data_IF_048165541031
#
_entry.id   IF_048165541031
#
_cell.length_a   1.000
_cell.length_b   1.000
_cell.length_c   1.000
_cell.angle_alpha   90.00
_cell.angle_beta   90.00
_cell.angle_gamma   90.00
#
_symmetry.space_group_name_H-M   'P 1'
#
loop_
_entity.id
_entity.type
_entity.pdbx_description
1 polymer ?
#
# COMPACT_ATOMS: atom_id res chain seq x y z
N UNK A 1 65.74 49.90 -38.83
CA UNK A 1 65.12 48.51 -39.61
C UNK A 1 66.22 47.49 -38.64
N UNK A 2 65.07 46.74 -38.86
CA UNK A 2 64.60 45.32 -38.03
C UNK A 2 63.30 45.91 -36.88
N UNK A 3 62.45 44.99 -36.70
CA UNK A 3 62.03 43.61 -36.99
C UNK A 3 60.64 43.44 -37.11
N UNK A 4 60.04 42.79 -38.12
CA UNK A 4 58.65 42.18 -37.86
C UNK A 4 58.47 40.98 -36.87
N UNK A 5 57.71 41.53 -35.87
CA UNK A 5 57.03 40.14 -34.95
C UNK A 5 55.30 40.12 -35.46
N UNK A 6 55.36 38.89 -35.75
CA UNK A 6 54.04 38.17 -36.03
C UNK A 6 53.25 38.10 -34.94
N UNK A 7 51.96 39.03 -34.36
CA UNK A 7 51.06 38.60 -33.47
C UNK A 7 50.11 37.20 -34.21
N UNK A 8 50.04 36.47 -34.16
CA UNK A 8 48.87 35.42 -34.20
C UNK A 8 47.87 35.74 -33.40
N UNK A 9 46.51 35.17 -34.32
CA UNK A 9 44.91 35.89 -33.81
C UNK A 9 44.97 34.05 -33.49
N UNK A 10 44.80 33.92 -32.11
CA UNK A 10 43.95 32.51 -32.07
C UNK A 10 42.46 32.67 -32.56
N UNK A 11 42.75 30.86 -33.22
CA UNK A 11 40.96 30.95 -33.51
C UNK A 11 40.18 31.08 -32.61
N UNK A 12 38.53 31.69 -32.85
CA UNK A 12 37.64 31.38 -32.05
C UNK A 12 36.85 30.21 -32.30
N UNK A 13 37.55 29.00 -31.31
CA UNK A 13 36.39 27.36 -31.55
C UNK A 13 35.28 28.21 -31.06
N UNK A 14 33.91 27.94 -31.75
CA UNK A 14 32.67 27.79 -31.04
C UNK A 14 32.29 26.80 -30.23
N UNK A 15 32.88 26.41 -29.38
CA UNK A 15 32.25 24.95 -28.60
C UNK A 15 30.67 25.61 -28.24
N UNK A 16 30.34 24.51 -29.05
CA UNK A 16 28.71 24.18 -29.05
C UNK A 16 28.45 23.51 -27.60
N UNK A 17 27.94 23.79 -26.41
CA UNK A 17 27.74 22.86 -25.34
C UNK A 17 26.73 21.94 -26.00
N UNK A 18 26.83 20.53 -25.48
CA UNK A 18 26.15 19.87 -25.78
C UNK A 18 24.97 19.78 -24.84
N UNK A 19 23.68 19.97 -25.58
CA UNK A 19 22.25 20.07 -24.91
C UNK A 19 22.40 18.62 -23.97
N UNK A 20 22.41 18.91 -22.44
CA UNK A 20 21.98 17.34 -21.89
C UNK A 20 20.67 16.82 -22.31
N UNK A 21 20.67 15.47 -23.23
CA UNK A 21 19.61 14.60 -23.37
C UNK A 21 19.44 14.18 -21.86
N UNK A 22 18.18 15.09 -21.61
CA UNK A 22 17.62 14.64 -20.16
C UNK A 22 17.12 13.12 -20.46
N UNK A 23 17.67 12.16 -19.64
CA UNK A 23 17.33 10.63 -19.79
C UNK A 23 15.94 10.71 -19.26
N UNK A 24 14.96 10.45 -20.34
CA UNK A 24 13.40 10.23 -20.48
C UNK A 24 13.59 8.65 -20.09
N UNK A 25 14.25 8.14 -19.06
CA UNK A 25 14.02 6.52 -18.53
C UNK A 25 12.29 6.23 -18.55
N UNK A 26 11.93 5.70 -18.84
CA UNK A 26 10.21 5.75 -18.77
C UNK A 26 9.81 5.03 -17.62
N UNK A 27 9.19 5.82 -16.82
CA UNK A 27 8.54 5.34 -15.45
C UNK A 27 6.89 4.09 -15.55
N UNK A 28 7.12 3.87 -16.35
CA UNK A 28 5.68 3.16 -17.09
C UNK A 28 6.21 1.35 -16.93
N UNK A 29 5.33 0.42 -16.21
CA UNK A 29 5.52 -0.66 -16.37
C UNK A 29 4.63 -1.06 -17.87
N UNK A 30 3.41 -0.88 -17.60
CA UNK A 30 2.22 -1.46 -18.83
C UNK A 30 0.86 -1.29 -17.98
N UNK A 31 -0.07 -0.77 -19.11
CA UNK A 31 -1.58 -0.93 -18.35
C UNK A 31 -2.47 -2.52 -17.91
N UNK A 32 -2.79 -2.43 -16.78
CA UNK A 32 -3.51 -3.77 -16.19
C UNK A 32 -4.99 -3.23 -16.56
N UNK A 33 -6.05 -4.52 -17.38
CA UNK A 33 -6.93 -4.59 -17.56
C UNK A 33 -7.83 -5.01 -16.36
N UNK A 34 -9.04 -4.85 -16.17
CA UNK A 34 -9.94 -5.47 -15.09
C UNK A 34 -10.93 -5.42 -15.55
N UNK A 35 -11.63 -6.34 -14.99
CA UNK A 35 -13.01 -6.53 -15.82
C UNK A 35 -14.52 -5.31 -14.73
N UNK A 36 -15.86 -6.10 -15.36
CA UNK A 36 -17.12 -5.29 -14.45
C UNK A 36 -16.74 -3.70 -14.43
N UNK A 37 -16.08 -3.34 -15.42
CA UNK A 37 -15.87 -1.73 -15.18
C UNK A 37 -15.21 -1.18 -14.00
N UNK A 38 -14.31 -1.80 -13.26
CA UNK A 38 -14.23 -1.65 -11.84
C UNK A 38 -12.60 -1.47 -11.73
N UNK A 39 -11.93 -0.54 -11.91
CA UNK A 39 -10.44 -0.99 -12.05
C UNK A 39 -9.52 -1.71 -10.44
N UNK A 40 -10.73 -1.76 -9.98
CA UNK A 40 -10.14 -2.72 -8.93
C UNK A 40 -10.68 -4.29 -8.88
N UNK A 41 -11.60 -4.44 -9.99
CA UNK A 41 -12.16 -5.66 -10.19
C UNK A 41 -11.15 -6.70 -10.60
N UNK A 42 -11.67 -7.94 -11.25
CA UNK A 42 -10.42 -9.14 -11.27
C UNK A 42 -9.93 -8.89 -12.59
N UNK A 43 -8.32 -9.48 -12.47
CA UNK A 43 -7.60 -8.66 -13.49
C UNK A 43 -7.66 -9.48 -14.86
N UNK A 44 -8.02 -9.10 -16.07
CA UNK A 44 -8.19 -9.73 -16.92
C UNK A 44 -6.75 -9.67 -17.84
N UNK A 45 -5.96 -10.59 -17.86
CA UNK A 45 -4.07 -9.78 -18.17
C UNK A 45 -3.69 -10.16 -19.77
N UNK A 46 -5.13 -11.00 -20.69
CA UNK A 46 -5.06 -10.90 -21.63
C UNK A 46 -5.68 -9.40 -22.64
N UNK A 47 -6.11 -8.69 -21.87
CA UNK A 47 -6.43 -7.33 -22.49
C UNK A 47 -5.64 -6.36 -21.98
N UNK A 48 -4.24 -6.71 -21.29
CA UNK A 48 -3.14 -5.73 -20.48
C UNK A 48 -2.73 -5.34 -21.67
N UNK A 49 -2.16 -4.09 -21.71
CA UNK A 49 -1.60 -2.93 -23.21
C UNK A 49 -0.28 -2.64 -22.79
N UNK A 50 0.68 -2.20 -23.88
CA UNK A 50 1.78 -1.55 -23.80
C UNK A 50 1.70 -0.30 -23.06
N UNK A 51 2.55 0.71 -22.76
CA UNK A 51 2.35 1.88 -22.16
C UNK A 51 1.68 2.95 -23.12
N UNK A 52 2.34 2.75 -24.44
CA UNK A 52 2.04 3.81 -25.54
C UNK A 52 0.72 3.56 -25.82
N UNK A 53 0.27 2.05 -25.31
CA UNK A 53 -0.92 2.09 -26.25
C UNK A 53 -2.18 3.25 -25.54
N UNK A 54 -3.29 3.72 -26.36
CA UNK A 54 -4.22 4.72 -25.94
C UNK A 54 -5.08 3.89 -25.44
N UNK A 55 -5.38 3.99 -24.62
CA UNK A 55 -6.83 3.32 -23.27
C UNK A 55 -7.93 3.76 -24.10
N UNK A 56 -8.73 3.25 -24.85
CA UNK A 56 -9.83 3.70 -25.07
C UNK A 56 -11.34 4.02 -23.83
N UNK A 57 -12.36 4.50 -24.00
CA UNK A 57 -13.48 4.43 -23.17
C UNK A 57 -13.90 3.11 -23.53
N UNK A 58 -14.51 2.29 -22.12
CA UNK A 58 -15.23 0.97 -22.58
C UNK A 58 -14.36 -0.03 -21.94
N UNK A 59 -12.88 0.31 -21.57
CA UNK A 59 -12.26 -0.74 -20.90
C UNK A 59 -11.92 -0.17 -19.12
N UNK A 60 -11.73 -0.89 -17.78
CA UNK A 60 -11.27 -0.56 -17.02
C UNK A 60 -10.43 -0.95 -16.84
N UNK A 61 -9.46 -0.39 -15.97
CA UNK A 61 -8.24 -0.89 -15.02
C UNK A 61 -7.27 0.13 -14.60
N UNK A 62 -5.93 -0.05 -14.79
CA UNK A 62 -5.11 0.95 -13.94
C UNK A 62 -3.58 1.17 -15.06
N UNK A 63 -2.34 2.14 -14.87
CA UNK A 63 -1.53 2.26 -15.12
C UNK A 63 -0.73 1.72 -13.99
N UNK A 64 0.21 0.46 -14.41
CA UNK A 64 1.52 0.18 -13.38
C UNK A 64 2.32 0.84 -13.61
N UNK A 65 3.46 1.80 -12.96
CA UNK A 65 4.33 2.35 -13.26
C UNK A 65 5.06 1.85 -11.95
N UNK A 66 6.50 2.16 -12.14
CA UNK A 66 7.70 1.84 -11.08
C UNK A 66 7.24 2.38 -9.99
N UNK A 67 8.18 0.81 -8.77
CA UNK A 67 7.66 1.56 -7.40
C UNK A 67 6.44 1.08 -6.91
N UNK A 68 6.11 0.13 -7.74
CA UNK A 68 4.61 -0.62 -7.75
C UNK A 68 3.18 0.35 -7.29
N UNK A 69 3.51 1.59 -7.87
CA UNK A 69 2.82 2.68 -8.27
C UNK A 69 1.69 2.60 -8.92
N UNK A 70 0.23 2.63 -8.87
CA UNK A 70 -0.85 2.38 -9.30
C UNK A 70 -1.61 4.10 -9.90
N UNK A 71 -1.89 4.45 -10.89
CA UNK A 71 -2.16 6.00 -11.22
C UNK A 71 -3.21 5.37 -12.82
N UNK A 72 -4.07 6.69 -12.75
CA UNK A 72 -5.10 6.58 -13.62
C UNK A 72 -5.71 5.31 -13.46
N UNK A 73 -6.65 4.58 -12.08
CA UNK A 73 -7.54 3.68 -12.12
C UNK A 73 -8.71 4.67 -12.67
N UNK A 74 -9.55 3.63 -13.45
CA UNK A 74 -10.32 4.14 -14.23
C UNK A 74 -11.48 2.89 -14.58
N UNK A 75 -12.59 3.21 -14.52
CA UNK A 75 -13.51 2.39 -14.68
C UNK A 75 -13.76 2.75 -16.26
N UNK A 76 -15.01 2.32 -16.94
CA UNK A 76 -15.43 1.89 -18.26
C UNK A 76 -15.23 3.35 -19.05
N UNK A 77 -15.52 4.29 -18.42
CA UNK A 77 -16.33 5.90 -18.45
C UNK A 77 -14.95 7.04 -18.24
N UNK A 78 -14.30 6.64 -19.16
CA UNK A 78 -12.59 7.76 -18.50
C UNK A 78 -12.61 8.42 -20.39
N UNK A 79 -12.01 9.83 -20.86
CA UNK A 79 -11.62 9.86 -21.78
C UNK A 79 -9.98 9.26 -22.05
N UNK A 80 -9.47 9.33 -23.29
CA UNK A 80 -8.49 8.17 -23.70
C UNK A 80 -7.46 8.69 -23.32
N UNK A 81 -6.38 7.96 -22.57
CA UNK A 81 -5.29 8.71 -22.47
C UNK A 81 -3.91 7.36 -22.98
N UNK A 82 -2.53 7.50 -22.12
CA UNK A 82 -1.45 6.09 -22.16
C UNK A 82 -1.29 6.32 -21.18
N UNK A 83 -0.29 4.95 -20.59
CA UNK A 83 0.28 4.79 -19.37
C UNK A 83 1.23 5.51 -19.50
N UNK A 84 1.80 5.56 -20.41
CA UNK A 84 3.00 6.79 -20.48
C UNK A 84 3.33 7.89 -20.01
N UNK A 85 1.74 8.60 -20.51
CA UNK A 85 1.63 9.98 -19.54
C UNK A 85 1.53 10.22 -18.38
N UNK A 86 0.57 9.52 -18.34
CA UNK A 86 -0.57 8.96 -16.76
C UNK A 86 1.26 8.89 -16.37
N UNK A 87 1.92 8.10 -16.21
CA UNK A 87 3.43 7.83 -15.46
C UNK A 87 3.75 8.77 -15.09
N UNK A 88 4.18 10.08 -16.38
CA UNK A 88 4.83 10.81 -16.42
C UNK A 88 4.32 11.88 -15.54
N UNK A 89 2.79 12.53 -15.76
CA UNK A 89 2.90 13.22 -15.03
C UNK A 89 2.41 13.61 -13.58
N UNK A 90 3.08 12.20 -12.67
CA UNK A 90 3.02 12.00 -11.48
C UNK A 90 3.95 13.01 -10.66
N UNK A 91 3.37 14.44 -10.12
CA UNK A 91 4.34 15.49 -9.02
C UNK A 91 4.07 14.55 -7.67
N UNK A 92 3.87 13.30 -7.55
CA UNK A 92 3.79 12.27 -6.63
C UNK A 92 5.69 11.48 -5.93
N UNK A 93 5.55 11.95 -7.77
CA UNK A 93 6.92 10.32 -8.13
C UNK A 93 8.48 11.39 -7.82
N UNK A 94 8.45 12.68 -7.89
CA UNK A 94 9.18 13.55 -7.31
C UNK A 94 9.15 13.86 -5.70
N UNK A 95 8.25 12.98 -4.76
CA UNK A 95 8.20 13.05 -3.10
C UNK A 95 8.96 11.79 -3.42
N UNK A 96 10.41 11.59 -2.96
CA UNK A 96 11.68 10.80 -2.41
C UNK A 96 10.96 10.89 -0.75
N UNK A 97 10.77 10.12 -0.34
CA UNK A 97 10.69 10.22 1.20
C UNK A 97 11.48 11.08 2.01
N UNK A 98 11.05 12.25 2.15
CA UNK A 98 12.44 12.94 3.30
C UNK A 98 12.63 12.35 3.76
N UNK A 99 14.32 12.58 3.92
CA UNK A 99 15.54 11.71 4.48
C UNK A 99 14.92 11.53 6.16
N UNK A 100 14.90 10.14 6.63
CA UNK A 100 14.52 10.39 7.93
C UNK A 100 13.13 9.78 7.66
N UNK A 101 12.20 9.67 6.94
CA UNK A 101 11.01 8.84 6.92
C UNK A 101 10.93 7.86 6.29
N UNK A 102 11.77 6.74 6.28
CA UNK A 102 11.90 5.77 4.98
C UNK A 102 11.13 4.51 6.00
N UNK A 103 11.27 4.19 7.56
CA UNK A 103 10.54 4.06 7.89
C UNK A 103 9.27 4.13 8.49
N UNK A 104 8.63 3.10 8.67
CA UNK A 104 7.43 2.96 10.02
C UNK A 104 8.10 3.22 11.61
N UNK A 105 7.42 3.85 12.09
CA UNK A 105 7.85 4.09 13.51
C UNK A 105 7.02 3.95 14.54
N UNK A 106 7.36 3.50 15.74
CA UNK A 106 6.19 3.27 16.95
C UNK A 106 5.16 4.99 17.35
N UNK A 107 4.15 5.17 17.15
CA UNK A 107 3.27 6.28 17.10
C UNK A 107 2.79 7.26 15.86
N UNK A 108 3.33 6.36 14.80
CA UNK A 108 3.22 6.54 13.13
C UNK A 108 0.97 6.47 13.07
N UNK A 109 0.57 7.27 12.54
CA UNK A 109 -0.48 6.88 11.99
C UNK A 109 -0.79 6.48 10.77
N UNK A 110 -0.99 5.44 10.15
CA UNK A 110 -0.99 4.26 8.80
C UNK A 110 -1.94 3.99 8.32
N UNK A 111 -2.19 3.85 6.86
CA UNK A 111 -2.85 3.13 6.27
C UNK A 111 -1.80 2.10 5.66
N UNK A 112 -2.94 0.67 6.43
CA UNK A 112 -2.23 -0.43 5.71
C UNK A 112 -3.22 -0.60 4.41
N UNK A 113 -2.39 -0.62 3.36
CA UNK A 113 -3.15 -0.91 1.48
C UNK A 113 -2.58 -2.31 1.22
N UNK A 114 -3.91 -3.39 1.30
CA UNK A 114 -3.91 -4.58 0.22
C UNK A 114 -3.49 -4.35 -0.66
N UNK A 115 -2.39 -5.36 -1.43
CA UNK A 115 -1.23 -5.15 -2.32
C UNK A 115 -2.54 -5.17 -3.63
N UNK A 116 -2.99 -6.46 -3.82
CA UNK A 116 -3.46 -6.82 -4.81
C UNK A 116 -4.83 -6.32 -5.20
N UNK A 117 -5.89 -5.70 -4.39
CA UNK A 117 -7.15 -5.02 -4.18
C UNK A 117 -6.45 -3.67 -4.02
N UNK A 118 -5.64 -3.42 -3.19
CA UNK A 118 -5.47 -1.95 -2.77
C UNK A 118 -6.58 -1.08 -2.07
N UNK A 119 -7.27 -1.55 -1.61
CA UNK A 119 -8.10 -1.49 -0.75
C UNK A 119 -7.35 -1.18 0.79
N UNK A 120 -8.00 -0.04 1.53
CA UNK A 120 -7.29 0.22 2.90
C UNK A 120 -7.92 -0.59 3.95
N UNK A 121 -7.26 -1.25 4.96
CA UNK A 121 -7.95 -1.65 6.23
C UNK A 121 -8.62 -0.64 6.98
N UNK A 122 -10.16 -1.55 7.24
CA UNK A 122 -10.75 -0.10 7.83
C UNK A 122 -11.99 -0.34 8.69
N UNK A 123 -12.06 0.06 9.90
CA UNK A 123 -13.13 -0.13 10.40
C UNK A 123 -14.12 0.81 10.60
N UNK A 124 -15.46 0.60 11.64
CA UNK A 124 -16.57 1.60 11.59
C UNK A 124 -17.32 1.01 12.92
N UNK A 125 -18.57 1.89 13.36
CA UNK A 125 -19.20 1.79 14.44
C UNK A 125 -20.64 0.90 13.81
N UNK A 126 -19.94 0.09 13.43
CA UNK A 126 -21.10 -1.25 12.85
C UNK A 126 -20.59 -2.39 13.42
N UNK A 127 -21.45 -3.58 13.65
CA UNK A 127 -20.52 -4.84 14.26
C UNK A 127 -21.02 -6.15 13.40
N UNK A 128 -20.18 -7.40 13.75
CA UNK A 128 -21.00 -8.09 12.82
C UNK A 128 -22.00 -8.62 13.25
N UNK A 129 -22.95 -9.00 13.01
CA UNK A 129 -24.02 -9.98 12.98
C UNK A 129 -24.17 -11.81 13.14
N UNK A 130 -22.63 -11.43 13.05
CA UNK A 130 -22.61 -13.43 13.13
C UNK A 130 -20.94 -13.41 14.13
N UNK A 131 -20.51 -14.67 14.54
CA UNK A 131 -19.34 -14.94 15.19
C UNK A 131 -19.26 -14.48 16.52
N UNK A 132 -18.10 -13.37 16.78
CA UNK A 132 -18.30 -12.94 18.02
C UNK A 132 -18.75 -11.58 18.07
N UNK A 133 -19.65 -11.37 17.38
CA UNK A 133 -20.63 -9.75 17.53
C UNK A 133 -19.71 -8.61 17.69
N UNK A 134 -18.52 -8.67 17.48
CA UNK A 134 -17.87 -7.13 17.92
C UNK A 134 -17.74 -6.53 16.45
N UNK A 135 -16.95 -5.03 16.76
CA UNK A 135 -16.90 -4.13 16.00
C UNK A 135 -16.37 -4.46 14.54
N UNK A 136 -16.93 -4.55 13.09
CA UNK A 136 -16.38 -5.19 12.12
C UNK A 136 -14.94 -4.74 11.30
N UNK A 137 -14.31 -5.00 11.05
CA UNK A 137 -12.77 -4.82 9.99
C UNK A 137 -12.83 -5.38 8.89
N UNK A 138 -12.74 -4.16 8.24
CA UNK A 138 -13.17 -4.09 6.37
C UNK A 138 -11.74 -4.29 5.81
N UNK A 139 -11.62 -3.63 4.50
CA UNK A 139 -11.00 -2.68 3.55
C UNK A 139 -12.06 -1.85 2.59
N UNK A 140 -11.04 -0.82 2.51
CA UNK A 140 -12.14 0.36 2.35
C UNK A 140 -11.65 0.94 0.73
N UNK A 141 -12.07 0.93 -0.57
CA UNK A 141 -11.68 1.53 -1.49
C UNK A 141 -11.06 3.50 -1.49
N UNK A 142 -11.47 4.11 -0.89
CA UNK A 142 -11.67 5.18 -1.07
C UNK A 142 -10.41 5.83 0.17
N UNK A 143 -8.87 6.27 -0.75
CA UNK A 143 -7.91 7.26 -0.38
C UNK A 143 -7.73 7.69 1.05
N UNK A 144 -9.23 8.89 0.66
CA UNK A 144 -9.05 9.77 1.70
C UNK A 144 -9.73 9.41 2.99
N UNK A 145 -10.66 8.37 2.99
CA UNK A 145 -11.23 7.76 4.41
C UNK A 145 -10.47 8.24 5.48
N UNK A 146 -10.91 8.60 6.67
CA UNK A 146 -10.49 8.93 7.92
C UNK A 146 -10.90 7.46 8.48
N UNK A 147 -11.29 6.12 8.43
CA UNK A 147 -11.94 5.13 9.20
C UNK A 147 -10.82 4.38 8.69
N UNK A 148 -9.59 4.87 7.98
CA UNK A 148 -8.34 3.81 7.40
C UNK A 148 -7.45 4.15 8.29
N UNK A 149 -7.41 5.42 9.26
CA UNK A 149 -6.12 5.24 9.74
C UNK A 149 -5.88 4.38 11.19
N UNK A 150 -4.69 3.21 11.01
CA UNK A 150 -4.50 2.95 12.30
C UNK A 150 -2.76 3.17 12.85
N UNK A 151 -3.54 3.89 14.23
CA UNK A 151 -1.73 3.72 15.10
C UNK A 151 -1.25 2.83 15.13
N UNK A 152 0.18 2.88 15.23
CA UNK A 152 1.11 1.39 15.61
C UNK A 152 1.47 1.74 16.85
N UNK A 153 1.84 0.62 18.06
CA UNK A 153 1.69 0.81 19.12
C UNK A 153 2.59 -0.65 19.32
N UNK A 154 2.99 -0.56 20.26
CA UNK A 154 4.10 -2.00 21.28
C UNK A 154 2.86 -3.47 21.19
N UNK A 155 3.18 -3.93 21.20
CA UNK A 155 1.93 -5.44 20.96
C UNK A 155 1.78 -5.70 22.70
N UNK A 156 0.86 -6.51 22.97
CA UNK A 156 0.37 -6.69 24.23
C UNK A 156 1.26 -6.73 25.39
N UNK A 157 1.55 -6.30 26.28
CA UNK A 157 2.22 -6.90 27.54
C UNK A 157 4.00 -6.55 27.33
N UNK A 158 4.29 -6.28 26.58
CA UNK A 158 5.57 -5.03 25.97
C UNK A 158 5.65 -3.88 26.30
N UNK A 159 7.16 -3.16 26.64
CA UNK A 159 7.52 -2.07 27.47
C UNK A 159 6.36 -0.91 26.19
N UNK A 160 6.20 -0.30 26.86
CA UNK A 160 5.85 1.07 25.50
C UNK A 160 7.08 2.12 24.82
N UNK A 161 6.43 1.38 23.40
CA UNK A 161 7.61 1.60 22.74
C UNK A 161 7.43 3.52 22.50
N UNK A 162 9.30 3.85 22.22
CA UNK A 162 9.49 5.53 21.82
C UNK A 162 9.01 5.70 20.89
N UNK A 163 8.29 7.16 20.61
CA UNK A 163 7.81 7.23 19.39
C UNK A 163 8.94 7.53 18.46
N UNK A 164 8.41 7.49 17.18
CA UNK A 164 9.41 7.91 16.48
C UNK A 164 10.54 6.89 16.22
N UNK A 165 10.28 5.59 17.25
CA UNK A 165 11.58 4.78 16.80
C UNK A 165 10.96 3.79 15.99
N UNK A 166 11.64 3.56 14.62
CA UNK A 166 11.71 2.50 13.92
C UNK A 166 11.15 1.39 14.38
N UNK A 167 10.57 0.34 13.61
CA UNK A 167 9.71 -0.78 14.30
C UNK A 167 10.56 -2.13 13.08
N UNK A 168 11.28 -3.25 14.17
CA UNK A 168 12.06 -3.59 13.27
C UNK A 168 10.94 -5.28 12.53
N UNK A 169 11.68 -5.35 11.71
CA UNK A 169 11.14 -6.99 11.29
C UNK A 169 11.09 -7.70 12.14
N UNK A 170 10.05 -8.80 12.36
CA UNK A 170 9.63 -9.62 13.79
C UNK A 170 9.02 -9.23 15.00
N UNK A 171 9.13 -7.90 14.92
CA UNK A 171 8.70 -7.23 16.15
C UNK A 171 7.69 -7.75 16.38
N UNK A 172 6.60 -7.55 17.51
CA UNK A 172 5.12 -7.18 17.73
C UNK A 172 4.35 -5.97 18.40
N UNK A 173 3.60 -5.77 17.60
CA UNK A 173 2.40 -4.62 17.34
C UNK A 173 1.36 -5.16 17.82
N UNK A 174 0.90 -3.60 18.12
CA UNK A 174 -0.67 -3.19 17.63
C UNK A 174 -0.94 -2.48 17.12
N UNK A 175 -2.41 -2.68 16.30
CA UNK A 175 -2.99 -1.41 15.34
C UNK A 175 -3.86 -1.35 15.93
N UNK A 176 -4.13 -0.09 17.02
CA UNK A 176 -5.48 0.90 17.19
C UNK A 176 -6.22 2.03 15.90
N UNK A 177 -7.37 1.58 15.65
CA UNK A 177 -7.82 2.39 15.04
C UNK A 177 -8.63 3.61 15.58
N UNK A 178 -8.05 4.75 14.56
CA UNK A 178 -8.17 6.04 15.14
C UNK A 178 -9.60 6.51 15.28
N UNK A 179 -10.68 6.44 14.72
CA UNK A 179 -11.75 6.95 15.35
C UNK A 179 -12.52 6.35 16.14
N UNK A 180 -12.37 4.85 16.22
CA UNK A 180 -13.31 4.03 17.16
C UNK A 180 -12.51 4.03 18.81
N UNK A 181 -10.88 4.18 18.95
CA UNK A 181 -10.13 3.37 19.78
C UNK A 181 -9.71 2.56 20.03
N UNK A 182 -10.19 1.49 19.15
CA UNK A 182 -10.33 -0.29 18.77
C UNK A 182 -8.70 -0.92 17.90
N UNK A 183 -8.67 -2.01 19.21
CA UNK A 183 -7.42 -2.63 18.38
C UNK A 183 -7.69 -3.98 17.63
N UNK A 184 -7.19 -3.83 16.45
CA UNK A 184 -6.91 -5.10 15.81
C UNK A 184 -6.65 -6.44 16.27
N UNK A 185 -7.83 -7.08 16.34
CA UNK A 185 -8.28 -8.00 17.03
C UNK A 185 -8.51 -9.62 15.87
N UNK A 186 -8.08 -10.90 16.47
CA UNK A 186 -8.45 -12.10 15.77
C UNK A 186 -8.46 -12.95 17.04
N UNK A 187 -9.54 -13.89 16.78
CA UNK A 187 -9.95 -14.90 17.36
C UNK A 187 -10.09 -16.34 16.61
N UNK A 188 -10.52 -17.26 18.00
CA UNK A 188 -11.36 -19.12 17.48
C UNK A 188 -12.72 -18.67 16.78
N UNK A 189 -12.87 -17.26 16.27
CA UNK A 189 -14.19 -17.04 15.59
C UNK A 189 -14.15 -17.57 14.24
N UNK A 190 -14.78 -18.16 13.33
CA UNK A 190 -14.89 -18.03 11.74
C UNK A 190 -15.19 -16.80 10.92
N UNK A 191 -14.54 -16.41 10.19
CA UNK A 191 -15.22 -15.16 9.39
C UNK A 191 -16.76 -15.18 8.78
N UNK A 192 -16.83 -14.21 8.35
CA UNK A 192 -18.45 -13.98 8.30
C UNK A 192 -18.81 -14.85 6.88
N UNK A 193 -17.84 -14.15 5.64
CA UNK A 193 -17.65 -14.87 4.67
C UNK A 193 -16.87 -15.76 4.36
N UNK A 194 -15.85 -15.90 4.78
CA UNK A 194 -14.91 -16.83 4.25
C UNK A 194 -14.31 -17.69 5.80
N UNK A 195 -15.59 -18.91 5.58
CA UNK A 195 -15.76 -19.79 6.60
C UNK A 195 -14.21 -20.71 7.30
N UNK A 196 -13.73 -20.59 6.16
CA UNK A 196 -12.03 -21.42 6.74
C UNK A 196 -11.24 -20.41 7.12
N UNK A 197 -11.58 -19.58 7.33
CA UNK A 197 -10.65 -18.09 7.76
C UNK A 197 -10.94 -17.62 9.49
N UNK A 198 -9.70 -17.62 10.18
CA UNK A 198 -10.67 -16.56 11.23
C UNK A 198 -11.22 -15.60 11.20
N UNK A 199 -12.18 -15.25 11.96
CA UNK A 199 -12.55 -13.51 12.02
C UNK A 199 -11.49 -12.60 12.60
N UNK A 200 -11.19 -11.59 11.95
CA UNK A 200 -11.13 -10.50 12.08
C UNK A 200 -11.96 -8.96 12.67
N UNK A 201 -11.30 -8.48 13.72
CA UNK A 201 -12.77 -7.88 14.84
C UNK A 201 -11.44 -6.19 14.73
N UNK A 202 -12.39 -5.22 15.17
CA UNK A 202 -11.77 -4.26 16.05
C UNK A 202 -12.61 -4.44 17.48
N UNK A 203 -11.37 -4.41 18.64
CA UNK A 203 -11.59 -5.09 19.86
C UNK A 203 -11.41 -3.81 21.23
N UNK A 204 -11.46 -4.47 22.09
CA UNK A 204 -11.13 -3.05 23.30
C UNK A 204 -11.57 -2.24 23.38
N UNK A 205 -11.28 -0.90 24.17
CA UNK A 205 -11.52 0.10 24.61
C UNK A 205 -10.71 1.81 24.62
N UNK A 206 -10.44 2.52 23.92
CA UNK A 206 -9.67 3.24 24.04
C UNK A 206 -8.04 2.67 23.84
N UNK A 207 -7.79 2.20 23.48
CA UNK A 207 -6.66 1.92 23.14
C UNK A 207 -6.25 0.55 23.82
N UNK A 208 -7.22 0.05 24.88
CA UNK A 208 -6.92 -1.10 26.04
C UNK A 208 -7.58 -2.15 25.32
N UNK A 209 -6.73 -3.25 25.17
CA UNK A 209 -7.50 -4.75 24.75
C UNK A 209 -6.90 -5.83 25.50
N UNK A 210 -6.41 -6.76 24.60
CA UNK A 210 -5.68 -7.84 25.15
C UNK A 210 -4.28 -8.84 24.24
N UNK A 211 -3.97 -9.93 24.78
CA UNK A 211 -2.86 -10.54 24.12
C UNK A 211 -3.21 -10.86 22.24
N UNK A 212 -4.81 -11.10 22.61
CA UNK A 212 -5.26 -10.94 20.57
C UNK A 212 -5.26 -10.17 20.04
N UNK A 213 -4.92 -8.67 20.34
CA UNK A 213 -4.63 -7.52 19.86
C UNK A 213 -3.20 -7.56 18.72
N UNK A 214 -2.27 -8.46 19.61
CA UNK A 214 -0.61 -8.46 19.31
C UNK A 214 -0.69 -9.10 18.15
N UNK A 215 -0.42 -8.82 16.74
CA UNK A 215 0.28 -9.27 15.80
C UNK A 215 1.93 -9.29 15.37
N UNK A 216 2.65 -9.49 14.74
CA UNK A 216 3.89 -10.06 14.03
C UNK A 216 4.19 -9.41 12.55
N UNK A 217 4.94 -8.35 12.81
CA UNK A 217 4.88 -7.58 11.42
C UNK A 217 6.23 -8.22 10.48
N UNK A 218 5.68 -9.22 9.61
CA UNK A 218 6.41 -9.97 8.70
C UNK A 218 6.97 -9.29 7.52
N UNK A 219 8.42 -8.63 7.01
CA UNK A 219 8.64 -8.02 5.90
C UNK A 219 8.81 -9.19 5.21
N UNK A 220 9.07 -8.76 3.90
CA UNK A 220 9.58 -9.49 3.36
C UNK A 220 10.88 -9.43 2.18
N UNK A 221 11.59 -10.49 2.32
CA UNK A 221 12.93 -10.48 1.91
C UNK A 221 12.87 -10.70 0.26
N UNK A 222 14.35 -9.65 -0.48
CA UNK A 222 14.39 -9.53 -1.34
C UNK A 222 13.10 -8.75 -2.01
N UNK A 223 12.05 -7.43 -1.87
CA UNK A 223 11.65 -6.67 -2.17
C UNK A 223 11.94 -5.46 -2.02
N UNK A 224 13.23 -5.27 -0.95
CA UNK A 224 14.13 -3.92 -0.83
C UNK A 224 14.58 -3.65 -1.04
N UNK A 225 14.99 -3.93 -2.37
CA UNK A 225 16.08 -3.05 -3.31
C UNK A 225 15.47 -2.43 -3.98
N UNK A 226 16.14 -0.95 -3.90
CA UNK A 226 16.20 0.13 -5.27
C UNK A 226 16.84 -0.90 -6.54
N UNK A 227 16.77 -0.44 -7.45
CA UNK A 227 17.28 -0.48 -8.84
C UNK A 227 19.20 -0.51 -8.43
N UNK A 228 19.68 -2.17 -9.15
CA UNK A 228 20.98 -2.11 -9.07
C UNK A 228 21.90 -2.35 -7.83
N UNK A 229 21.13 -3.73 -6.96
CA UNK A 229 22.09 -3.61 -6.39
C UNK A 229 22.82 -3.37 -5.16
N UNK A 230 21.81 -2.31 -4.65
CA UNK A 230 22.09 -1.65 -3.17
C UNK A 230 20.65 -2.56 -2.83
N UNK A 231 20.89 -3.76 -2.11
CA UNK A 231 19.34 -4.23 -0.98
C UNK A 231 20.33 -4.04 0.02
N UNK A 232 20.37 -3.27 0.98
CA UNK A 232 20.66 -3.02 2.45
C UNK A 232 19.09 -3.43 3.11
N UNK A 233 19.06 -4.48 3.57
CA UNK A 233 18.03 -4.27 4.49
C UNK A 233 18.91 -4.61 5.69
N UNK A 234 17.92 -3.44 6.09
CA UNK A 234 18.33 -2.51 7.27
C UNK A 234 17.90 -3.83 8.28
N UNK A 235 16.81 -4.84 8.31
CA UNK A 235 15.79 -5.32 9.47
C UNK A 235 14.68 -4.22 9.83
N UNK A 236 14.33 -3.42 9.12
CA UNK A 236 13.52 -2.42 9.62
C UNK A 236 12.11 -2.38 8.35
N UNK A 237 11.08 -2.18 9.50
CA UNK A 237 9.86 -1.97 8.49
C UNK A 237 9.64 -0.64 7.81
N UNK A 238 10.53 -0.93 6.29
CA UNK A 238 10.26 0.15 5.63
C UNK A 238 8.79 0.92 5.20
N UNK A 239 8.85 1.88 4.50
CA UNK A 239 7.11 2.27 4.21
C UNK A 239 7.42 1.90 2.49
N UNK A 240 6.36 1.75 2.33
CA UNK A 240 5.71 1.24 0.63
C UNK A 240 6.27 -0.25 0.40
N UNK A 241 7.20 -0.78 1.13
CA UNK A 241 7.42 -2.27 1.29
C UNK A 241 6.38 -3.23 1.82
N UNK A 242 6.45 -4.43 1.01
CA UNK A 242 5.52 -5.67 1.31
C UNK A 242 5.95 -5.90 2.49
N UNK A 243 4.55 -6.28 3.75
CA UNK A 243 4.42 -7.36 4.74
C UNK A 243 3.47 -7.99 4.67
N UNK A 244 3.74 -8.87 5.78
CA UNK A 244 2.77 -9.37 6.17
C UNK A 244 2.23 -9.42 7.55
N UNK A 245 1.26 -10.09 8.62
CA UNK A 245 0.55 -9.50 10.25
C UNK A 245 0.15 -10.80 10.21
N UNK A 246 1.03 -11.49 11.05
CA UNK A 246 0.65 -12.77 11.73
C UNK A 246 0.52 -12.36 12.93
N UNK A 247 -0.87 -13.01 13.42
CA UNK A 247 -1.32 -13.01 14.44
C UNK A 247 -1.03 -14.04 15.87
N UNK A 248 -0.21 -13.24 16.94
CA UNK A 248 0.84 -13.87 17.74
C UNK A 248 0.09 -15.31 18.07
N UNK A 249 -1.20 -15.32 18.31
CA UNK A 249 -1.65 -16.17 19.32
C UNK A 249 -2.56 -17.27 18.12
N UNK A 250 -2.56 -17.14 17.03
CA UNK A 250 -3.34 -17.99 16.20
C UNK A 250 -2.63 -18.29 15.28
N UNK A 251 -0.91 -17.62 14.66
CA UNK A 251 -0.23 -17.85 14.08
C UNK A 251 -1.09 -17.85 12.19
N UNK A 252 -2.03 -16.90 12.41
CA UNK A 252 -2.41 -17.02 11.02
C UNK A 252 -2.87 -15.40 10.55
N UNK A 253 -2.30 -15.20 9.30
CA UNK A 253 -1.94 -14.04 8.80
C UNK A 253 -3.09 -12.90 8.32
N UNK A 254 -2.86 -11.76 8.39
CA UNK A 254 -4.45 -10.84 7.82
C UNK A 254 -4.33 -11.02 6.41
N UNK A 255 -5.29 -11.17 6.17
CA UNK A 255 -5.63 -11.44 4.83
C UNK A 255 -6.81 -10.61 4.21
N UNK A 256 -7.26 -10.41 2.93
CA UNK A 256 -8.61 -9.79 2.08
C UNK A 256 -8.78 -10.67 0.64
N UNK A 257 -9.74 -10.92 0.59
CA UNK A 257 -9.87 -10.87 -1.00
C UNK A 257 -11.01 -10.45 -1.76
N UNK A 258 -10.58 -9.82 -3.58
CA UNK A 258 -11.48 -9.09 -4.06
C UNK A 258 -13.06 -10.13 -4.39
N UNK A 259 -12.69 -11.81 -3.77
CA UNK A 259 -13.78 -12.06 -4.02
C UNK A 259 -14.90 -12.28 -2.93
N UNK A 260 -14.31 -12.39 -1.51
CA UNK A 260 -15.33 -12.07 -0.32
C UNK A 260 -15.66 -10.57 -0.03
N UNK A 261 -16.53 -10.26 -0.85
CA UNK A 261 -17.05 -8.77 -0.70
C UNK A 261 -18.45 -9.03 -0.14
N UNK A 262 -18.21 -7.71 0.44
CA UNK A 262 -19.83 -7.47 1.48
C UNK A 262 -20.60 -6.76 -0.31
N UNK A 263 -21.74 -7.34 -0.36
CA UNK A 263 -23.12 -7.28 -1.05
C UNK A 263 -24.20 -7.28 -0.89
N UNK A 264 -25.54 -7.01 -1.47
CA UNK A 264 -26.75 -7.25 -1.08
C UNK A 264 -26.96 -8.67 -1.50
N UNK A 265 -26.61 -9.52 -1.93
CA UNK A 265 -26.51 -10.96 -1.84
C UNK A 265 -26.31 -12.05 -0.72
N UNK A 266 -25.00 -11.48 0.15
CA UNK A 266 -24.69 -11.96 1.32
C UNK A 266 -25.16 -11.14 2.61
N UNK A 267 -25.50 -9.84 2.13
CA UNK A 267 -25.80 -8.35 3.15
C UNK A 267 -26.82 -8.10 2.40
N UNK A 268 -28.00 -8.16 2.76
CA UNK A 268 -29.32 -7.65 2.00
C UNK A 268 -29.50 -5.99 3.14
N UNK A 269 -29.51 -4.88 2.12
CA UNK A 269 -29.28 -3.85 2.75
C UNK A 269 -27.70 -3.32 3.73
N UNK A 270 -26.99 -4.15 3.78
CA UNK A 270 -25.70 -3.74 4.30
C UNK A 270 -25.32 -1.82 4.22
N UNK A 271 -25.16 -1.75 5.21
CA UNK A 271 -24.44 -0.02 5.87
C UNK A 271 -22.97 -0.28 4.53
N UNK A 272 -22.64 -1.41 4.65
CA UNK A 272 -20.78 -1.51 4.06
C UNK A 272 -20.50 -2.27 2.67
N UNK A 273 -21.97 -2.12 2.03
CA UNK A 273 -22.29 -2.63 0.70
C UNK A 273 -20.65 -2.16 -0.35
N UNK A 274 -20.18 -3.36 -0.91
CA UNK A 274 -19.06 -2.63 -2.29
C UNK A 274 -17.68 -3.21 -0.65
N UNK A 275 -17.56 -3.23 0.63
CA UNK A 275 -16.59 -3.23 1.35
C UNK A 275 -16.05 -4.87 1.35
N UNK A 276 -14.29 -5.12 1.49
CA UNK A 276 -13.77 -6.46 1.57
C UNK A 276 -14.32 -7.11 2.87
N UNK A 277 -14.17 -8.54 2.83
CA UNK A 277 -13.84 -8.88 4.41
C UNK A 277 -12.44 -8.97 4.36
N UNK A 278 -12.10 -8.54 5.72
CA UNK A 278 -10.77 -8.93 6.55
C UNK A 278 -10.85 -10.04 7.13
N UNK A 279 -10.15 -11.35 7.08
CA UNK A 279 -9.99 -12.43 7.59
C UNK A 279 -8.77 -12.87 8.22
N UNK A 280 -8.42 -13.79 8.87
CA UNK A 280 -6.83 -14.48 9.15
C UNK A 280 -7.05 -15.26 8.91
N UNK A 281 -5.85 -15.92 7.25
CA UNK A 281 -6.35 -17.28 6.91
C UNK A 281 -4.22 -17.79 6.77
N UNK A 282 -4.78 -19.11 7.25
CA UNK A 282 -3.80 -19.91 7.63
C UNK A 282 -2.56 -20.53 6.80
N UNK A 283 -3.00 -19.84 4.97
CA UNK A 283 -2.13 -19.84 4.04
C UNK A 283 -1.43 -18.38 3.47
N UNK A 284 -0.08 -18.66 3.07
CA UNK A 284 0.48 -17.80 2.65
C UNK A 284 0.62 -17.29 1.69
N UNK A 285 -0.16 -16.14 1.33
CA UNK A 285 -0.36 -16.14 -0.47
C UNK A 285 -0.01 -14.49 -0.74
N UNK A 286 -0.73 -14.34 -1.69
CA UNK A 286 -0.89 -12.61 -2.56
C UNK A 286 -1.83 -11.91 -1.80
N UNK A 287 -2.98 -12.46 -1.08
CA UNK A 287 -4.08 -12.01 -0.51
C UNK A 287 -3.63 -11.68 1.03
N UNK A 288 -1.89 -11.90 1.39
CA UNK A 288 -1.89 -11.72 2.90
C UNK A 288 -0.68 -10.30 2.92
N UNK A 289 -0.46 -10.00 1.35
CA UNK A 289 0.57 -9.20 1.24
C UNK A 289 -0.40 -7.69 1.30
N UNK A 290 0.19 -6.38 2.53
CA UNK A 290 -0.06 -5.25 2.56
C UNK A 290 0.71 -4.62 2.54
N UNK A 291 1.05 -3.01 2.86
CA UNK A 291 2.37 -2.76 3.06
C UNK A 291 1.33 -1.28 3.37
N UNK A 292 2.41 -0.31 3.72
CA UNK A 292 1.98 1.50 4.77
C UNK A 292 2.67 2.53 4.02
N UNK A 293 2.66 2.82 2.76
CA UNK A 293 2.64 3.92 1.80
C UNK A 293 2.00 5.40 2.40
N UNK A 294 0.73 5.19 3.01
CA UNK A 294 0.26 6.24 3.28
C UNK A 294 -0.16 6.48 4.66
N UNK A 295 -0.11 7.78 5.11
CA UNK A 295 -0.17 8.23 6.40
C UNK A 295 0.63 9.19 7.12
N UNK A 296 0.83 9.29 7.93
CA UNK A 296 1.23 10.62 9.20
C UNK A 296 2.38 9.31 10.13
N UNK A 297 3.56 9.90 9.18
CA UNK A 297 4.59 9.45 10.01
C UNK A 297 5.53 10.33 10.85
N UNK A 298 6.15 9.88 12.19
CA UNK A 298 6.62 10.06 13.01
C UNK A 298 8.34 9.78 13.01
N UNK A 299 8.95 10.67 12.96
CA UNK A 299 10.40 10.36 13.12
C UNK A 299 11.16 10.99 14.41
N UNK A 300 11.92 10.72 14.86
CA UNK A 300 13.22 11.37 15.88
C UNK A 300 14.04 12.80 16.08
#
# INVERSE_FOLDING_TARGET
MRSAGLLLLPALLSSALPLAKGESATYCVKWRATSSCDPHGQREPQNDAACSKRIASGLSGFCECEGRRRVREVDCEHHEFTCEEACAQDSSADLSYPQGFEHVTCGSSIKLVHEPSRYRLHSHEIQYGSGSQQQSVTTHMARNDVNSYWLVKEGDGEAACEVGKPIECGATVRLEHMQTRRNLHSHMFKAPLSSQNLEVSAFGVAGEGDRLDTWVVECQENQQCSAEGQCEDDGLWKRGELVRFRHRSTNHLLSTSSTSRFDDSNCPHCPINGQQEVSASSFRNEDTLWFAGEGIYVTE
#
